data_IF_326412620277
#
_entry.id   IF_326412620277
#
_cell.length_a   1.000
_cell.length_b   1.000
_cell.length_c   1.000
_cell.angle_alpha   90.00
_cell.angle_beta   90.00
_cell.angle_gamma   90.00
#
_symmetry.space_group_name_H-M   'P 1'
#
loop_
_entity.id
_entity.type
_entity.pdbx_description
1 polymer ?
#
# COMPACT_ATOMS: atom_id res chain seq x y z
N UNK A 1 -0.80 -3.60 -7.43
CA UNK A 1 -0.13 -2.98 -6.04
C UNK A 1 0.05 -3.93 -5.27
N UNK A 2 0.55 -4.21 -4.39
CA UNK A 2 0.78 -5.33 -3.35
C UNK A 2 0.58 -4.68 -1.84
N UNK A 3 -0.52 -4.58 -1.24
CA UNK A 3 -1.07 -4.14 0.31
C UNK A 3 -1.94 -2.64 -0.39
N UNK A 4 -2.89 -2.81 0.72
CA UNK A 4 -4.45 -1.86 1.03
C UNK A 4 -4.08 -1.08 1.87
N UNK A 5 -3.07 -0.88 2.26
CA UNK A 5 -2.30 0.45 3.30
C UNK A 5 -2.51 1.32 2.42
N UNK A 6 -2.06 2.52 3.32
CA UNK A 6 -2.14 3.96 3.09
C UNK A 6 -1.49 4.58 1.78
N UNK A 7 -0.15 4.06 1.92
CA UNK A 7 1.03 4.31 0.61
C UNK A 7 0.27 3.42 -0.85
N UNK A 8 -0.22 2.28 -0.67
CA UNK A 8 -0.62 1.33 -1.50
C UNK A 8 -2.06 1.54 -2.10
N UNK A 9 -2.89 2.53 -1.55
CA UNK A 9 -3.87 2.91 -1.59
C UNK A 9 -3.67 4.51 -2.67
N UNK A 10 -2.98 4.96 -1.97
CA UNK A 10 -2.43 6.98 -2.25
C UNK A 10 -1.47 6.21 -3.97
N UNK A 11 -0.56 5.41 -3.91
CA UNK A 11 -0.50 4.94 -5.24
C UNK A 11 -1.15 4.50 -6.10
N UNK A 12 -1.88 3.12 -5.88
CA UNK A 12 -2.98 3.09 -6.76
C UNK A 12 -3.83 3.90 -7.39
N UNK A 13 -4.41 5.16 -6.82
CA UNK A 13 -4.53 6.29 -7.47
C UNK A 13 -4.31 7.08 -7.88
N UNK A 14 -2.95 7.14 -7.66
CA UNK A 14 -2.15 7.92 -8.44
C UNK A 14 -1.99 7.28 -9.90
N UNK A 15 -1.75 5.69 -10.30
CA UNK A 15 -1.76 5.19 -11.36
C UNK A 15 -3.22 4.98 -12.09
N UNK A 16 -4.04 5.50 -11.18
CA UNK A 16 -5.35 5.04 -11.69
C UNK A 16 -5.56 6.97 -12.77
N UNK A 17 -5.03 7.68 -12.16
CA UNK A 17 -5.14 9.02 -12.46
C UNK A 17 -4.29 9.06 -13.76
N UNK A 18 -3.20 8.19 -13.82
CA UNK A 18 -2.29 8.29 -15.00
C UNK A 18 -2.73 7.38 -15.71
N UNK A 19 -4.07 6.71 -15.76
CA UNK A 19 -4.63 5.86 -16.55
C UNK A 19 -4.02 3.85 -16.75
N UNK A 20 -3.24 3.90 -15.98
CA UNK A 20 -2.52 2.59 -15.72
C UNK A 20 -2.89 1.92 -15.12
N UNK A 21 -3.99 0.67 -16.05
CA UNK A 21 -4.67 -0.50 -15.16
C UNK A 21 -4.08 -1.05 -14.13
N UNK A 22 -4.77 -1.24 -12.64
CA UNK A 22 -3.86 -1.74 -11.60
C UNK A 22 -5.06 -2.33 -10.82
N UNK A 23 -4.64 -3.90 -10.50
CA UNK A 23 -4.99 -4.21 -9.51
C UNK A 23 -4.80 -3.85 -8.18
N UNK A 24 -5.06 -3.87 -6.82
CA UNK A 24 -4.25 -3.86 -5.59
C UNK A 24 -4.54 -5.23 -5.04
N UNK A 25 -3.93 -5.72 -4.74
CA UNK A 25 -3.77 -6.85 -3.90
C UNK A 25 -3.61 -7.06 -2.32
N UNK A 26 -4.61 -7.37 -1.00
CA UNK A 26 -4.36 -7.18 0.11
C UNK A 26 -4.54 -8.49 0.69
N UNK A 27 -3.92 -9.07 1.71
CA UNK A 27 -4.18 -10.58 2.62
C UNK A 27 -4.77 -10.49 3.45
N UNK A 28 -5.04 -9.01 4.02
CA UNK A 28 -6.09 -9.14 5.17
C UNK A 28 -7.34 -8.73 4.68
N UNK A 29 -8.32 -9.51 5.23
CA UNK A 29 -9.91 -9.80 4.63
C UNK A 29 -10.68 -8.23 4.90
N UNK A 30 -10.14 -6.93 5.80
CA UNK A 30 -10.32 -5.92 5.67
C UNK A 30 -9.41 -4.90 5.60
N UNK A 31 -9.95 -3.64 4.72
CA UNK A 31 -8.96 -2.44 4.68
C UNK A 31 -8.50 -2.23 5.90
N UNK A 32 -6.94 -1.26 5.97
CA UNK A 32 -6.76 -0.97 7.29
C UNK A 32 -6.43 -1.69 8.37
N UNK A 33 -6.55 -2.79 8.34
CA UNK A 33 -6.38 -3.92 9.14
C UNK A 33 -5.13 -3.82 10.27
N UNK A 34 -3.96 -3.37 9.99
CA UNK A 34 -2.93 -2.92 10.59
C UNK A 34 -3.25 -1.93 11.48
N UNK A 35 -4.32 -1.06 10.97
CA UNK A 35 -4.62 0.18 12.10
C UNK A 35 -5.46 -0.45 13.03
N UNK A 36 -6.13 -1.33 13.34
CA UNK A 36 -7.15 -2.07 14.15
C UNK A 36 -6.45 -2.87 14.56
N UNK A 37 -5.16 -3.30 14.65
CA UNK A 37 -4.21 -4.13 15.56
C UNK A 37 -3.84 -3.10 16.41
N UNK A 38 -3.39 -1.90 15.92
CA UNK A 38 -2.57 -1.06 17.25
C UNK A 38 -3.71 -0.83 18.63
N UNK A 39 -2.80 -0.83 19.60
CA UNK A 39 -3.50 0.05 20.21
C UNK A 39 -4.72 1.10 20.51
N UNK A 40 -5.49 0.73 21.53
CA UNK A 40 -7.08 1.78 20.97
C UNK A 40 -6.62 2.91 21.11
N UNK A 41 -5.75 3.55 22.20
CA UNK A 41 -5.31 5.00 22.53
C UNK A 41 -4.48 5.58 20.96
N UNK A 42 -4.14 4.87 19.92
CA UNK A 42 -3.33 5.26 18.88
C UNK A 42 -4.08 6.64 18.48
N UNK A 43 -2.95 8.01 17.92
CA UNK A 43 -3.34 9.04 17.40
C UNK A 43 -2.54 9.12 16.30
N UNK A 44 -2.85 9.71 14.88
CA UNK A 44 -1.85 10.17 14.49
C UNK A 44 -0.70 11.08 15.13
N UNK A 45 0.34 10.78 14.83
CA UNK A 45 1.93 11.54 15.41
C UNK A 45 2.27 12.78 14.46
N UNK A 46 1.49 12.95 13.23
CA UNK A 46 1.07 14.11 11.92
C UNK A 46 0.28 14.19 11.93
N UNK A 47 0.21 16.05 11.28
CA UNK A 47 -1.60 17.14 11.52
C UNK A 47 -1.82 16.10 10.24
N UNK A 48 -3.23 16.05 10.61
CA UNK A 48 -4.38 15.45 9.74
C UNK A 48 -4.33 15.41 8.12
N UNK A 49 -3.95 16.91 8.03
CA UNK A 49 -3.94 17.35 6.56
C UNK A 49 -2.35 17.71 5.61
N UNK A 50 -1.49 17.25 6.41
CA UNK A 50 0.04 16.32 5.93
C UNK A 50 -0.41 15.36 5.34
N UNK A 51 -0.88 14.13 6.16
CA UNK A 51 -1.27 12.69 6.05
C UNK A 51 -2.46 12.51 5.41
N UNK A 52 -3.34 12.85 4.48
CA UNK A 52 -4.14 13.31 3.96
C UNK A 52 -4.02 13.24 2.46
N UNK A 53 -4.28 11.76 1.96
CA UNK A 53 -4.60 11.71 0.22
C UNK A 53 -5.42 12.84 -0.07
N UNK A 54 -4.84 13.26 -1.57
CA UNK A 54 -5.51 14.50 -1.97
C UNK A 54 -7.38 13.54 -2.71
N UNK A 55 -8.30 14.30 -2.32
CA UNK A 55 -9.72 14.19 -2.91
C UNK A 55 -10.12 13.45 -1.66
N UNK A 56 -10.04 13.65 -0.43
CA UNK A 56 -11.00 13.16 0.13
C UNK A 56 -10.60 14.04 1.75
N UNK A 57 -11.14 14.61 2.20
CA UNK A 57 -10.62 15.56 3.25
C UNK A 57 -11.41 14.58 4.82
N UNK A 58 -10.59 15.09 5.71
CA UNK A 58 -11.34 14.54 7.46
C UNK A 58 -12.96 15.08 7.34
N UNK A 59 -13.62 14.99 8.37
CA UNK A 59 -14.87 15.21 8.56
C UNK A 59 -14.72 16.61 9.46
N UNK A 60 -15.09 17.61 9.15
CA UNK A 60 -15.10 19.02 10.58
C UNK A 60 -15.29 18.19 11.29
N UNK A 61 -14.99 19.03 12.78
CA UNK A 61 -14.58 18.60 14.03
C UNK A 61 -13.44 17.75 14.11
N UNK A 62 -13.05 16.82 13.34
CA UNK A 62 -11.73 16.03 13.49
C UNK A 62 -11.00 16.45 14.14
N UNK A 63 -10.32 16.16 15.01
CA UNK A 63 -8.73 16.76 15.81
C UNK A 63 -7.55 16.92 14.90
N UNK A 64 -6.82 17.92 15.31
CA UNK A 64 -5.60 17.67 14.29
C UNK A 64 -4.58 16.62 14.10
N UNK A 65 -4.91 15.59 15.15
CA UNK A 65 -4.01 14.37 15.68
C UNK A 65 -5.49 13.43 15.81
N UNK A 66 -5.57 12.99 14.65
CA UNK A 66 -7.25 12.18 14.57
C UNK A 66 -6.65 10.76 15.37
N UNK A 67 -7.74 10.15 15.78
CA UNK A 67 -8.18 9.03 16.30
C UNK A 67 -7.55 7.99 15.18
N UNK A 68 -7.33 6.46 15.39
CA UNK A 68 -6.71 5.57 14.64
C UNK A 68 -8.24 5.07 14.04
N UNK A 69 -9.32 5.02 14.37
CA UNK A 69 -10.51 4.97 13.42
C UNK A 69 -11.08 6.11 12.88
N UNK A 70 -10.21 7.15 13.04
CA UNK A 70 -10.73 8.49 11.94
C UNK A 70 -10.04 8.45 10.81
N UNK A 71 -8.96 7.76 10.72
CA UNK A 71 -7.81 7.18 10.13
C UNK A 71 -8.17 5.81 9.59
N UNK A 72 -8.74 5.08 9.77
CA UNK A 72 -9.41 3.97 9.42
C UNK A 72 -10.76 4.11 8.20
N UNK A 73 -11.43 5.15 8.94
CA UNK A 73 -12.45 5.49 8.70
C UNK A 73 -12.13 6.36 7.35
N UNK A 74 -11.36 7.30 7.19
CA UNK A 74 -10.90 7.86 5.68
C UNK A 74 -10.10 7.17 4.75
N UNK A 75 -9.24 6.09 5.23
CA UNK A 75 -8.68 4.97 4.38
C UNK A 75 -9.72 4.32 3.41
N UNK A 76 -11.07 4.06 4.35
CA UNK A 76 -12.12 3.37 3.43
C UNK A 76 -13.00 4.27 2.59
N UNK A 77 -13.44 5.30 3.23
CA UNK A 77 -13.80 6.72 2.34
C UNK A 77 -12.75 7.07 0.90
N UNK A 78 -11.49 6.99 1.31
CA UNK A 78 -10.94 7.25 0.16
C UNK A 78 -11.06 6.03 -0.52
N UNK A 79 -10.66 4.56 -0.53
CA UNK A 79 -10.73 3.40 -1.07
C UNK A 79 -12.07 3.84 -2.20
N UNK A 80 -13.27 3.77 -1.65
CA UNK A 80 -15.13 3.68 -2.25
C UNK A 80 -14.87 5.22 -3.05
N UNK A 81 -14.21 6.67 -2.81
CA UNK A 81 -14.24 7.77 -3.79
C UNK A 81 -13.72 7.31 -4.49
N UNK A 82 -12.82 7.17 -5.22
CA UNK A 82 -12.23 6.92 -6.26
C UNK A 82 -12.79 5.49 -6.60
N UNK A 83 -12.93 4.77 -6.50
CA UNK A 83 -13.20 3.36 -6.88
C UNK A 83 -12.13 2.66 -6.98
N UNK A 84 -11.36 2.16 -6.13
CA UNK A 84 -10.06 1.49 -6.20
C UNK A 84 -10.18 -0.05 -6.59
N UNK A 85 -9.58 -0.60 -6.99
CA UNK A 85 -9.96 -1.98 -7.89
C UNK A 85 -8.99 -2.66 -6.48
N UNK A 86 -9.25 -2.87 -4.78
CA UNK A 86 -9.05 -3.75 -3.99
C UNK A 86 -9.64 -4.97 -4.28
N UNK A 87 -8.59 -6.27 -3.99
CA UNK A 87 -8.90 -7.41 -3.60
C UNK A 87 -8.71 -8.09 -2.20
N UNK A 88 -9.91 -8.05 -1.17
CA UNK A 88 -9.62 -8.29 0.19
C UNK A 88 -8.88 -9.57 0.42
N UNK A 89 -8.16 -10.52 1.15
CA UNK A 89 -8.19 -11.92 1.34
C UNK A 89 -7.92 -12.51 0.60
N UNK A 90 -6.79 -11.59 0.00
CA UNK A 90 -5.73 -12.54 -1.71
C UNK A 90 -4.29 -12.31 -0.87
N UNK A 91 -4.01 -13.30 -0.27
CA UNK A 91 -2.17 -13.32 0.01
C UNK A 91 -1.47 -13.44 -0.80
N UNK A 92 -0.37 -12.57 -1.37
CA UNK A 92 0.71 -12.84 -2.54
C UNK A 92 1.39 -13.60 -2.30
N UNK A 93 1.82 -15.27 -2.53
CA UNK A 93 2.92 -16.09 -2.36
C UNK A 93 3.83 -16.14 -3.01
N UNK A 94 3.72 -15.98 -4.04
CA UNK A 94 5.19 -15.66 -4.89
C UNK A 94 5.19 -14.71 -6.14
N UNK A 95 6.21 -14.21 -6.71
CA UNK A 95 6.42 -13.10 -7.29
C UNK A 95 7.85 -13.34 -7.97
N UNK A 96 7.61 -13.91 -9.24
CA UNK A 96 8.92 -13.75 -10.36
C UNK A 96 8.69 -12.96 -11.35
N UNK A 97 9.66 -12.92 -11.97
CA UNK A 97 9.92 -12.16 -13.43
C UNK A 97 10.24 -12.97 -14.41
N UNK A 98 9.91 -13.06 -15.24
CA UNK A 98 9.83 -13.73 -16.52
C UNK A 98 10.62 -13.31 -17.80
N UNK A 99 11.69 -12.14 -17.54
CA UNK A 99 11.52 -11.29 -18.71
C UNK A 99 11.19 -10.59 -18.97
N UNK A 100 10.10 -10.26 -18.95
CA UNK A 100 9.14 -9.52 -19.88
C UNK A 100 8.23 -9.05 -19.06
N UNK A 101 7.34 -9.88 -18.35
CA UNK A 101 6.57 -9.55 -17.67
C UNK A 101 6.66 -10.29 -16.05
N UNK A 102 5.84 -9.63 -15.23
CA UNK A 102 5.73 -10.55 -13.81
C UNK A 102 4.43 -11.59 -14.08
N UNK A 103 4.82 -12.76 -12.98
CA UNK A 103 4.34 -13.67 -12.39
C UNK A 103 3.82 -13.37 -11.16
N UNK A 104 2.63 -13.14 -10.43
CA UNK A 104 2.13 -12.75 -9.03
C UNK A 104 0.93 -14.28 -8.61
N UNK A 105 1.81 -15.58 -7.67
CA UNK A 105 1.19 -16.13 -7.47
C UNK A 105 -0.06 -15.68 -5.84
N UNK A 106 -1.07 -16.15 -5.87
CA UNK A 106 -2.06 -16.06 -4.73
C UNK A 106 -2.90 -16.66 -4.08
N UNK A 107 -3.03 -16.56 -2.81
CA UNK A 107 -3.92 -17.63 -2.21
C UNK A 107 -5.17 -18.09 -2.81
N UNK A 108 -5.41 -17.24 -3.86
CA UNK A 108 -6.93 -17.54 -3.88
C UNK A 108 -6.97 -18.22 -5.58
N UNK A 109 -5.52 -18.15 -6.17
CA UNK A 109 -5.81 -19.08 -7.24
C UNK A 109 -4.25 -20.22 -7.14
N UNK A 110 -3.90 -20.88 -6.65
CA UNK A 110 -2.61 -21.76 -6.20
C UNK A 110 -2.88 -22.36 -8.03
N UNK A 111 -1.82 -22.28 -9.05
CA UNK A 111 -1.32 -22.49 -10.06
C UNK A 111 -1.71 -21.65 -10.99
N UNK A 112 -2.47 -21.07 -10.77
CA UNK A 112 -3.27 -19.77 -11.75
C UNK A 112 -1.74 -18.28 -11.17
N UNK A 113 -1.66 -17.76 -11.52
CA UNK A 113 -0.78 -17.11 -11.33
C UNK A 113 -1.15 -16.01 -12.44
N UNK A 114 -1.31 -14.26 -11.56
CA UNK A 114 -1.50 -13.15 -12.43
C UNK A 114 -1.11 -12.66 -13.26
N UNK A 115 -1.17 -12.03 -14.33
CA UNK A 115 0.31 -11.76 -15.43
C UNK A 115 0.01 -9.96 -15.03
N UNK A 116 1.19 -9.58 -15.00
CA UNK A 116 1.64 -8.11 -14.38
C UNK A 116 2.57 -7.50 -15.08
N UNK A 117 2.48 -6.20 -15.59
CA UNK A 117 3.74 -5.28 -16.09
C UNK A 117 3.22 -3.81 -15.68
N UNK A 118 3.72 -3.01 -14.73
CA UNK A 118 4.64 -3.62 -13.99
C UNK A 118 3.92 -4.31 -12.26
N UNK A 119 4.90 -4.94 -11.50
CA UNK A 119 4.08 -5.43 -9.92
C UNK A 119 5.10 -3.74 -8.92
N UNK A 120 3.90 -2.98 -8.24
CA UNK A 120 4.70 -2.29 -7.40
C UNK A 120 4.16 -2.78 -5.53
N UNK A 121 4.53 -3.14 -4.68
CA UNK A 121 4.99 -3.58 -3.45
C UNK A 121 6.07 -2.48 -2.73
N UNK A 122 5.33 -2.13 -1.67
CA UNK A 122 6.17 -2.13 -0.20
C UNK A 122 7.08 -2.99 0.09
N UNK A 123 8.52 -3.22 0.08
CA UNK A 123 9.22 -4.22 1.14
C UNK A 123 9.38 -4.11 2.65
N UNK A 124 8.59 -4.66 2.96
CA UNK A 124 8.41 -5.06 4.46
C UNK A 124 9.83 -6.27 4.84
N UNK A 125 10.00 -5.96 5.76
CA UNK A 125 11.24 -7.03 5.72
C UNK A 125 11.01 -8.39 6.10
N UNK A 126 9.70 -9.44 6.26
CA UNK A 126 9.50 -10.55 6.44
C UNK A 126 9.34 -10.80 5.18
N UNK A 127 9.21 -10.30 4.05
CA UNK A 127 8.70 -10.98 2.39
C UNK A 127 10.13 -10.94 1.78
N UNK A 128 11.16 -11.30 2.40
CA UNK A 128 12.20 -11.89 1.89
C UNK A 128 12.41 -13.09 1.26
N UNK A 129 11.24 -13.71 0.97
CA UNK A 129 10.74 -14.98 0.30
C UNK A 129 9.94 -14.81 -1.05
N UNK A 130 9.45 -13.79 -1.31
CA UNK A 130 8.79 -13.28 -1.99
C UNK A 130 9.53 -13.45 -3.56
N UNK A 131 10.72 -12.88 -3.16
CA UNK A 131 11.49 -12.39 -4.43
C UNK A 131 12.61 -13.18 -4.82
N UNK A 132 11.93 -14.61 -5.69
CA UNK A 132 13.19 -15.49 -5.98
C UNK A 132 13.98 -15.50 -6.97
N UNK A 133 13.51 -14.30 -8.44
CA UNK A 133 14.23 -14.31 -8.79
C UNK A 133 13.76 -12.41 -9.51
N UNK A 134 14.23 -11.82 -8.54
CA UNK A 134 14.99 -10.15 -9.18
C UNK A 134 15.59 -9.26 -9.76
N UNK A 135 15.78 -9.38 -11.01
CA UNK A 135 16.99 -8.67 -11.66
C UNK A 135 17.73 -7.51 -10.69
N UNK A 136 18.68 -7.52 -10.57
CA UNK A 136 19.57 -6.26 -10.02
C UNK A 136 18.96 -4.62 -9.93
N UNK A 137 18.23 -4.52 -10.87
CA UNK A 137 17.35 -3.43 -10.79
C UNK A 137 16.35 -3.18 -10.29
N UNK A 138 15.86 -4.18 -9.40
CA UNK A 138 14.94 -3.92 -8.14
C UNK A 138 15.53 -3.08 -6.86
N UNK A 139 17.04 -2.76 -6.77
CA UNK A 139 17.39 -2.71 -5.71
C UNK A 139 17.47 -0.88 -5.80
N UNK A 140 16.53 -0.22 -4.85
CA UNK A 140 17.10 1.27 -4.50
C UNK A 140 17.45 2.37 -6.04
N UNK A 141 15.98 2.45 -6.45
CA UNK A 141 15.96 4.20 -7.08
C UNK A 141 16.70 5.41 -6.48
N UNK A 142 17.53 5.39 -7.30
CA UNK A 142 18.36 6.39 -7.33
C UNK A 142 18.66 7.13 -8.62
N UNK A 143 17.29 7.39 -9.15
CA UNK A 143 17.76 7.98 -10.68
C UNK A 143 18.00 7.73 -11.95
N UNK A 144 17.34 7.45 -12.72
CA UNK A 144 17.34 7.04 -14.03
C UNK A 144 17.11 5.49 -14.02
N UNK A 145 16.13 4.51 -14.51
CA UNK A 145 16.30 4.27 -16.17
C UNK A 145 14.90 3.79 -16.36
N UNK A 146 14.52 4.58 -18.09
CA UNK A 146 13.13 4.55 -18.27
C UNK A 146 12.82 3.40 -18.65
N UNK A 147 12.92 2.34 -18.98
CA UNK A 147 12.33 0.52 -19.16
C UNK A 147 12.27 -0.25 -18.31
N UNK A 148 11.35 -0.67 -17.68
CA UNK A 148 10.74 -1.78 -16.57
C UNK A 148 10.62 -1.06 -14.98
N UNK A 149 9.54 -0.88 -14.89
CA UNK A 149 9.64 0.08 -13.65
C UNK A 149 9.31 -0.79 -12.23
N UNK A 150 9.53 -1.48 -11.59
CA UNK A 150 8.96 -1.59 -10.31
C UNK A 150 9.41 -0.53 -9.27
N UNK A 151 8.44 0.55 -9.30
CA UNK A 151 8.57 1.55 -8.54
C UNK A 151 8.54 1.37 -7.04
N UNK A 152 9.76 1.48 -5.88
CA UNK A 152 9.51 1.35 -4.85
C UNK A 152 9.61 3.22 -4.13
N UNK A 153 8.30 3.22 -3.67
CA UNK A 153 7.99 4.52 -3.13
C UNK A 153 8.14 4.18 -1.62
N UNK A 154 8.91 4.84 -0.85
CA UNK A 154 8.91 5.03 0.52
C UNK A 154 8.13 6.03 1.22
N UNK A 155 6.36 5.54 1.21
CA UNK A 155 5.87 6.58 2.47
C UNK A 155 5.65 6.10 3.79
N UNK A 156 6.61 7.04 4.65
CA UNK A 156 7.55 6.88 6.01
C UNK A 156 5.68 6.88 7.04
N UNK A 157 5.21 5.63 7.20
CA UNK A 157 4.14 5.46 8.13
C UNK A 157 5.16 5.35 9.50
N UNK A 158 5.01 6.41 10.09
CA UNK A 158 6.01 7.12 11.61
C UNK A 158 6.05 6.20 12.41
N UNK A 159 7.20 5.21 12.90
CA UNK A 159 7.36 5.00 13.83
C UNK A 159 7.50 6.05 15.22
N UNK A 160 5.75 6.23 15.56
CA UNK A 160 5.96 6.61 16.86
C UNK A 160 6.78 6.53 17.96
N UNK A 161 8.23 7.33 18.04
CA UNK A 161 8.68 7.04 19.27
C UNK A 161 7.83 7.80 20.23
N UNK A 162 7.45 6.92 21.53
CA UNK A 162 7.19 7.65 22.86
C UNK A 162 7.83 8.82 23.24
N UNK A 163 6.71 10.38 23.34
CA UNK A 163 6.86 11.51 23.92
C UNK A 163 6.94 11.50 25.20
N UNK A 164 7.76 11.71 26.07
CA UNK A 164 7.74 11.52 27.36
C UNK A 164 6.59 12.45 27.93
N UNK A 165 5.54 12.36 29.07
CA UNK A 165 4.58 12.92 29.92
C UNK A 165 5.38 14.17 30.47
N UNK A 166 4.67 15.53 29.76
CA UNK A 166 4.57 17.02 30.47
C UNK A 166 3.34 16.93 31.43
#
# INVERSE_FOLDING_TARGET
MIGAGAAGLAAAHALIKAGVPILVLEKESRLAELWYRRHERLHLNSYRDLSTPPGVDYPAGTPAFPHKNAVVRHLNEFSQAHGLPVRLGVAVEEIAFNGDYWTVETSAGRGRPEIARPVVYRHAAKHSRLLRQCPNSCQRNRAADRQAGAMIENWGGASGRKQPNI
#
